data_IF_917224555959
#
_entry.id   IF_917224555959
#
_cell.length_a   1.000
_cell.length_b   1.000
_cell.length_c   1.000
_cell.angle_alpha   90.00
_cell.angle_beta   90.00
_cell.angle_gamma   90.00
#
_symmetry.space_group_name_H-M   'P 1'
#
loop_
_entity.id
_entity.type
_entity.pdbx_description
1 polymer ?
#
# COMPACT_ATOMS: atom_id res chain seq x y z
N UNK A 1 3.81 20.55 -1.11
CA UNK A 1 3.34 20.97 0.15
C UNK A 1 1.80 21.21 0.78
N UNK A 2 1.24 20.38 0.49
CA UNK A 2 -0.84 20.48 0.93
C UNK A 2 -0.83 20.83 2.09
N UNK A 3 -1.23 22.29 2.12
CA UNK A 3 -1.55 23.22 3.39
C UNK A 3 -2.83 22.98 3.92
N UNK A 4 -3.05 22.02 4.61
CA UNK A 4 -4.06 21.80 5.49
C UNK A 4 -4.68 23.13 6.08
N UNK A 5 -6.00 23.54 5.91
CA UNK A 5 -6.70 24.66 6.91
C UNK A 5 -6.58 24.52 8.25
N UNK A 6 -6.83 25.36 9.38
CA UNK A 6 -7.09 25.47 10.12
C UNK A 6 -8.45 25.85 11.12
N UNK A 7 -8.67 24.53 11.85
CA UNK A 7 -10.13 24.76 12.27
C UNK A 7 -9.94 25.20 13.53
N UNK A 8 -10.36 26.46 13.70
CA UNK A 8 -10.13 27.51 15.04
C UNK A 8 -11.00 26.57 16.01
N UNK A 9 -12.36 26.02 15.91
CA UNK A 9 -13.65 25.44 16.84
C UNK A 9 -12.48 24.39 17.85
N UNK A 10 -11.52 23.60 17.04
CA UNK A 10 -11.02 22.61 17.81
C UNK A 10 -9.56 23.02 18.34
N UNK A 11 -8.71 24.40 18.39
CA UNK A 11 -7.93 24.68 19.01
C UNK A 11 -6.52 24.00 18.50
N UNK A 12 -6.87 23.77 18.02
CA UNK A 12 -5.43 22.13 17.27
C UNK A 12 -5.72 22.61 15.48
N UNK A 13 -3.83 22.27 15.35
CA UNK A 13 -3.96 22.18 14.13
C UNK A 13 -3.93 21.07 12.92
N UNK A 14 -5.24 21.22 12.30
CA UNK A 14 -5.42 20.29 10.82
C UNK A 14 -5.60 18.47 11.25
N UNK A 15 -6.53 18.03 10.46
CA UNK A 15 -6.84 16.67 10.07
C UNK A 15 -6.29 16.18 8.84
N UNK A 16 -5.91 15.25 8.79
CA UNK A 16 -5.90 14.04 7.62
C UNK A 16 -6.80 13.48 7.63
N UNK A 17 -7.54 13.52 6.47
CA UNK A 17 -8.69 12.36 6.38
C UNK A 17 -8.51 11.71 5.57
N UNK A 18 -9.94 11.06 5.34
CA UNK A 18 -9.89 10.14 4.25
C UNK A 18 -10.21 10.96 2.82
N UNK A 19 -10.81 11.82 2.69
CA UNK A 19 -10.84 12.73 1.36
C UNK A 19 -9.56 13.07 0.99
N UNK A 20 -8.87 13.76 1.72
CA UNK A 20 -7.64 13.60 1.72
C UNK A 20 -6.50 12.80 1.07
N UNK A 21 -6.48 11.90 1.81
CA UNK A 21 -6.19 10.75 1.48
C UNK A 21 -6.90 10.00 -0.25
N UNK A 22 -7.63 9.61 -0.21
CA UNK A 22 -7.87 9.58 -1.61
C UNK A 22 -7.61 10.30 -2.58
N UNK A 23 -7.99 11.96 -2.22
CA UNK A 23 -6.88 13.05 -3.35
C UNK A 23 -5.81 12.46 -3.85
N UNK A 24 -5.17 12.18 -3.17
CA UNK A 24 -3.48 12.09 -3.35
C UNK A 24 -3.32 10.82 -3.70
N UNK A 25 -3.96 9.45 -3.06
CA UNK A 25 -3.26 8.64 -3.63
C UNK A 25 -4.04 7.98 -4.64
N UNK A 26 -5.30 8.35 -5.09
CA UNK A 26 -6.27 7.73 -6.29
C UNK A 26 -6.85 6.19 -5.84
N UNK A 27 -6.52 5.79 -4.83
CA UNK A 27 -6.68 4.59 -3.90
C UNK A 27 -7.26 4.91 -2.49
N UNK A 28 -8.60 3.59 -2.07
CA UNK A 28 -8.68 4.09 -0.83
C UNK A 28 -7.77 3.69 0.08
N UNK A 29 -7.78 4.43 1.46
CA UNK A 29 -6.14 3.40 1.97
C UNK A 29 -6.63 2.73 3.26
N UNK A 30 -7.45 1.50 3.02
CA UNK A 30 -8.06 0.22 3.29
C UNK A 30 -6.59 -0.38 2.24
N UNK A 31 -6.45 0.14 0.66
CA UNK A 31 -5.85 -0.72 -0.42
C UNK A 31 -4.31 0.45 -0.20
N UNK A 32 -4.10 1.49 0.22
CA UNK A 32 -2.97 1.93 0.11
C UNK A 32 -1.60 1.27 0.62
N UNK A 33 -1.79 0.63 1.56
CA UNK A 33 -0.92 -0.49 1.95
C UNK A 33 -0.81 -1.67 0.96
N UNK A 34 -1.37 -2.09 0.88
CA UNK A 34 -1.62 -3.40 -0.92
C UNK A 34 -0.77 -2.39 -1.92
N UNK A 35 -0.70 -0.73 -2.02
CA UNK A 35 -0.57 -0.33 -3.00
C UNK A 35 1.29 -0.10 -2.79
N UNK A 36 1.45 0.31 -1.67
CA UNK A 36 3.12 0.02 -1.23
C UNK A 36 3.65 -0.80 -1.17
N UNK A 37 3.27 -1.95 -0.97
CA UNK A 37 3.47 -2.92 -0.95
C UNK A 37 4.46 -3.30 -2.83
N UNK A 38 3.81 -3.28 -3.45
CA UNK A 38 3.83 -3.33 -4.66
C UNK A 38 4.96 -2.44 -5.48
N UNK A 39 4.96 -1.31 -4.98
CA UNK A 39 5.57 -0.44 -5.50
C UNK A 39 6.70 0.32 -4.58
N UNK A 40 6.76 -0.41 -3.49
CA UNK A 40 7.73 0.01 -2.61
C UNK A 40 7.82 0.86 -1.77
N UNK A 41 8.38 1.43 -0.48
CA UNK A 41 8.73 2.58 0.07
C UNK A 41 9.98 3.03 -0.01
N UNK A 42 10.47 4.28 -0.92
CA UNK A 42 12.16 4.38 -1.41
C UNK A 42 12.46 4.89 0.04
N UNK A 43 11.32 5.70 0.71
CA UNK A 43 12.16 6.27 1.85
C UNK A 43 12.40 5.69 2.95
N UNK A 44 12.00 4.53 3.43
CA UNK A 44 11.69 3.45 4.27
C UNK A 44 12.88 2.71 3.94
N UNK A 45 13.25 2.76 2.60
CA UNK A 45 14.35 1.46 1.77
C UNK A 45 13.89 0.18 1.31
N UNK A 46 12.16 -0.06 1.40
CA UNK A 46 11.51 -0.73 0.60
C UNK A 46 11.47 -0.80 -0.47
N UNK A 47 12.45 -1.86 -1.56
CA UNK A 47 12.29 -1.62 -2.69
C UNK A 47 10.46 -2.17 -3.06
N UNK A 48 10.32 -1.81 -4.23
CA UNK A 48 9.46 -1.92 -5.31
C UNK A 48 9.76 -3.15 -6.31
N UNK A 49 8.52 -3.85 -6.71
CA UNK A 49 8.16 -4.73 -7.54
C UNK A 49 9.35 -4.35 -9.14
N UNK A 50 9.69 -3.02 -9.16
CA UNK A 50 10.29 -2.29 -10.41
C UNK A 50 11.52 -2.53 -10.15
N UNK A 51 11.98 -3.11 -9.25
CA UNK A 51 13.46 -3.32 -9.03
C UNK A 51 14.02 -5.06 -9.90
N UNK A 52 13.28 -5.54 -9.98
CA UNK A 52 12.70 -6.93 -10.39
C UNK A 52 12.43 -7.01 -11.68
N UNK A 53 11.04 -6.81 -11.58
CA UNK A 53 10.40 -6.68 -13.15
C UNK A 53 10.04 -5.03 -14.04
N UNK A 54 11.12 -4.92 -14.52
CA UNK A 54 11.02 -3.86 -15.63
C UNK A 54 9.22 -3.80 -15.84
N UNK A 55 8.66 -2.65 -16.09
CA UNK A 55 7.93 -2.22 -16.86
C UNK A 55 6.49 -2.55 -15.77
N UNK A 56 6.95 -2.94 -14.77
CA UNK A 56 5.89 -3.33 -13.23
C UNK A 56 5.98 -1.89 -12.19
N UNK A 57 4.99 -0.45 -12.97
CA UNK A 57 5.34 0.14 -11.81
C UNK A 57 3.75 0.89 -11.35
N UNK A 58 3.95 1.90 -10.90
CA UNK A 58 2.80 2.69 -10.22
C UNK A 58 1.18 2.36 -10.64
N UNK A 59 1.20 2.59 -12.24
CA UNK A 59 0.31 1.91 -13.49
C UNK A 59 -0.34 1.10 -13.30
N UNK A 60 0.28 0.10 -13.07
CA UNK A 60 0.15 -1.12 -12.93
C UNK A 60 -0.06 -2.16 -12.02
N UNK A 61 0.19 -1.30 -11.09
CA UNK A 61 -0.17 -1.66 -9.28
C UNK A 61 -1.18 -0.96 -9.11
N UNK A 62 -1.35 0.59 -9.44
CA UNK A 62 -2.94 1.26 -8.96
C UNK A 62 -3.95 0.08 -9.58
N UNK A 63 -3.77 -0.01 -11.08
CA UNK A 63 -4.89 -1.00 -11.67
C UNK A 63 -5.47 -1.96 -11.18
N UNK A 64 -4.04 -3.11 -10.69
CA UNK A 64 -4.64 -4.05 -9.90
C UNK A 64 -4.89 -3.81 -8.55
N UNK A 65 -3.85 -3.18 -8.02
CA UNK A 65 -5.00 -2.67 -6.27
C UNK A 65 -6.93 -2.79 -6.13
N UNK A 66 -7.09 -1.35 -7.48
CA UNK A 66 -8.31 -1.50 -7.63
C UNK A 66 -9.13 -2.04 -8.33
N UNK A 67 -8.60 -3.39 -8.96
CA UNK A 67 -9.76 -4.40 -9.10
C UNK A 67 -9.57 -5.28 -8.47
N UNK A 68 -8.56 -5.28 -7.71
CA UNK A 68 -8.66 -6.58 -6.93
C UNK A 68 -8.85 -6.25 -5.49
N UNK A 69 -8.72 -5.63 -4.86
CA UNK A 69 -8.68 -4.50 -3.60
C UNK A 69 -7.76 -4.72 -2.42
N UNK A 70 -6.84 -6.11 -2.35
CA UNK A 70 -5.77 -6.05 -1.62
C UNK A 70 -5.19 -6.72 -2.14
N UNK A 71 -3.52 -7.15 -1.69
CA UNK A 71 -2.42 -7.42 -2.37
C UNK A 71 -2.84 -9.43 -2.08
N UNK A 72 -3.30 -10.14 -0.96
CA UNK A 72 -3.91 -11.17 -0.68
C UNK A 72 -4.52 -11.51 -1.81
N UNK A 73 -5.62 -10.43 -2.10
CA UNK A 73 -6.44 -10.98 -3.06
C UNK A 73 -6.11 -11.51 -4.42
N UNK A 74 -5.33 -10.22 -4.76
CA UNK A 74 -4.86 -10.34 -5.80
C UNK A 74 -3.65 -11.33 -6.09
N UNK A 75 -2.64 -11.76 -5.18
CA UNK A 75 -2.20 -13.14 -5.01
C UNK A 75 -3.09 -14.41 -5.07
N UNK A 76 -3.93 -14.51 -4.65
CA UNK A 76 -4.41 -15.55 -4.15
C UNK A 76 -5.27 -15.96 -5.84
N UNK A 77 -5.57 -14.48 -6.09
CA UNK A 77 -6.25 -14.88 -7.47
C UNK A 77 -5.54 -15.25 -8.67
N UNK A 78 -4.37 -14.95 -8.55
CA UNK A 78 -3.12 -15.09 -9.63
C UNK A 78 -2.72 -16.22 -9.51
N UNK A 79 -3.08 -17.27 -8.29
CA UNK A 79 -2.95 -18.87 -8.24
C UNK A 79 -3.62 -19.07 -8.86
N UNK A 80 -5.27 -18.54 -9.22
CA UNK A 80 -6.61 -19.92 -9.30
C UNK A 80 -6.67 -19.00 -11.14
N UNK A 81 -6.48 -17.87 -11.74
CA UNK A 81 -6.38 -17.75 -12.63
C UNK A 81 -5.51 -16.49 -13.09
N UNK A 82 -5.64 -15.88 -14.60
CA UNK A 82 -4.64 -14.95 -15.25
C UNK A 82 -5.31 -13.70 -14.75
N UNK A 83 -4.09 -12.43 -14.05
CA UNK A 83 -4.58 -11.20 -13.52
C UNK A 83 -3.56 -10.33 -14.72
N UNK A 84 -4.56 -9.90 -15.51
CA UNK A 84 -3.91 -8.83 -16.64
C UNK A 84 -3.21 -9.81 -17.73
N UNK A 85 -2.32 -8.84 -18.17
CA UNK A 85 -1.40 -9.61 -18.82
C UNK A 85 -0.38 -10.41 -18.28
N UNK A 86 0.09 -11.28 -19.74
CA UNK A 86 0.93 -11.86 -19.19
C UNK A 86 2.13 -11.86 -17.96
N UNK A 87 2.80 -11.04 -18.24
CA UNK A 87 4.09 -10.44 -17.96
C UNK A 87 3.80 -9.86 -16.37
N UNK A 88 2.58 -9.43 -16.04
CA UNK A 88 1.89 -9.32 -14.65
C UNK A 88 1.76 -10.84 -13.92
N UNK A 89 0.56 -11.72 -14.83
CA UNK A 89 0.86 -12.84 -14.26
C UNK A 89 2.06 -13.36 -13.64
N UNK A 90 3.37 -13.40 -14.89
CA UNK A 90 4.60 -14.36 -14.46
C UNK A 90 5.30 -13.62 -13.14
N UNK A 91 5.10 -12.06 -13.30
CA UNK A 91 5.78 -10.63 -11.82
C UNK A 91 4.91 -11.61 -11.00
N UNK A 92 3.89 -11.26 -10.80
CA UNK A 92 3.10 -12.03 -9.49
C UNK A 92 3.60 -13.38 -8.59
N UNK A 93 3.66 -14.00 -9.50
CA UNK A 93 3.64 -15.53 -9.60
C UNK A 93 5.25 -15.72 -9.17
N UNK A 94 5.86 -15.27 -9.51
CA UNK A 94 7.25 -15.52 -9.11
C UNK A 94 8.33 -14.60 -8.47
N UNK A 95 6.95 -13.68 -7.48
CA UNK A 95 7.56 -12.49 -6.58
C UNK A 95 6.85 -12.24 -5.73
N UNK A 96 5.61 -13.23 -5.56
CA UNK A 96 4.85 -12.98 -4.37
C UNK A 96 5.16 -13.16 -3.13
N UNK A 97 6.24 -13.88 -2.57
CA UNK A 97 6.93 -14.36 -1.33
C UNK A 97 7.36 -12.67 -0.99
N UNK A 98 7.75 -12.08 -2.38
CA UNK A 98 8.85 -11.04 -2.11
C UNK A 98 8.04 -9.66 -1.93
N UNK A 99 6.49 -9.97 -2.45
CA UNK A 99 5.37 -8.67 -1.86
C UNK A 99 4.72 -9.25 -0.72
N UNK A 100 4.51 -10.20 -0.42
CA UNK A 100 4.32 -10.74 1.14
C UNK A 100 5.19 -10.41 2.24
N UNK A 101 6.57 -10.54 1.92
CA UNK A 101 7.52 -9.77 3.08
C UNK A 101 7.59 -8.34 2.86
N UNK A 102 7.79 -7.58 1.95
CA UNK A 102 7.27 -6.10 2.03
C UNK A 102 5.58 -5.29 2.87
N UNK A 103 4.36 -6.59 2.65
CA UNK A 103 3.67 -6.55 3.56
C UNK A 103 3.58 -6.54 5.01
N UNK A 104 4.46 -7.49 5.61
CA UNK A 104 4.98 -7.90 6.63
C UNK A 104 5.67 -6.90 7.23
N UNK A 105 6.89 -5.71 6.19
CA UNK A 105 7.58 -5.22 6.86
C UNK A 105 6.93 -3.12 6.66
N UNK A 106 6.07 -3.20 5.78
CA UNK A 106 4.98 -1.72 5.99
C UNK A 106 4.06 -2.22 6.87
N UNK A 107 3.72 -2.96 7.51
CA UNK A 107 2.72 -3.55 7.88
C UNK A 107 2.90 -2.63 9.66
N UNK A 108 1.45 -1.91 10.05
CA UNK A 108 1.78 -1.76 11.59
C UNK A 108 0.75 -2.64 12.16
N UNK A 109 1.96 -3.11 13.55
CA UNK A 109 1.49 -4.16 13.94
C UNK A 109 0.12 -3.43 15.34
N UNK A 110 -0.92 -4.19 15.82
CA UNK A 110 -2.06 -3.13 16.47
C UNK A 110 -1.87 -3.82 17.75
N UNK A 111 -1.21 -4.92 17.98
CA UNK A 111 -0.86 -5.87 19.27
C UNK A 111 -0.03 -5.70 20.22
N UNK A 112 0.80 -4.58 20.19
CA UNK A 112 2.41 -4.12 20.71
C UNK A 112 1.21 -4.21 22.48
N UNK A 113 2.44 -4.84 23.08
CA UNK A 113 2.51 -4.72 24.49
C UNK A 113 2.54 -3.34 25.11
N UNK A 114 1.89 -2.36 25.49
CA UNK A 114 1.67 -1.30 25.67
C UNK A 114 2.04 -1.15 27.35
N UNK A 115 3.01 -0.90 28.16
CA UNK A 115 2.72 -0.82 29.68
C UNK A 115 2.32 1.05 29.99
N UNK A 116 1.86 1.43 30.45
CA UNK A 116 1.27 2.60 30.94
C UNK A 116 2.24 3.20 32.35
N UNK A 117 2.54 4.09 32.51
CA UNK A 117 3.40 4.22 33.75
C UNK A 117 2.29 5.41 34.75
N UNK A 118 1.83 4.90 35.86
CA UNK A 118 1.28 5.45 36.61
C UNK A 118 2.44 6.89 37.09
N UNK A 119 1.46 7.86 37.19
CA UNK A 119 2.30 9.39 37.76
C UNK A 119 2.83 9.15 38.71
#
# INVERSE_FOLDING_TARGET
MQIVMPMPEFGRWFFYTLKHCIAQYNCDPSSDMSFQCIVGDEVDGVPGIQHVVHGFGRKTALKLVKKYGSLQNLLSTAVVRPVGKQFMQDALSKHGDYLQKNYQVLSLRRDVDVHLKEE
#
